data_IF_255350629269
#
_entry.id   IF_255350629269
#
_cell.length_a   1.000
_cell.length_b   1.000
_cell.length_c   1.000
_cell.angle_alpha   90.00
_cell.angle_beta   90.00
_cell.angle_gamma   90.00
#
_symmetry.space_group_name_H-M   'P 1'
#
loop_
_entity.id
_entity.type
_entity.pdbx_description
1 polymer ?
#
# COMPACT_ATOMS: atom_id res chain seq x y z
N UNK A 1 3.50 10.83 13.18
CA UNK A 1 2.48 10.08 11.93
C UNK A 1 4.06 9.18 11.82
N UNK A 2 3.57 7.65 11.95
CA UNK A 2 4.78 6.95 11.22
C UNK A 2 4.39 6.27 9.98
N UNK A 3 5.07 7.59 8.85
CA UNK A 3 4.85 7.01 7.71
C UNK A 3 5.60 6.01 6.93
N UNK A 4 5.57 5.08 6.03
CA UNK A 4 5.94 3.85 5.84
C UNK A 4 7.24 4.70 5.51
N UNK A 5 8.51 4.11 5.89
CA UNK A 5 10.10 4.32 5.45
C UNK A 5 10.19 3.71 4.06
N UNK A 6 9.24 3.01 3.54
CA UNK A 6 9.52 2.57 1.93
C UNK A 6 7.80 2.80 1.49
N UNK A 7 7.06 4.05 1.53
CA UNK A 7 5.85 4.16 0.94
C UNK A 7 5.45 3.62 -0.67
N UNK A 8 6.28 3.48 -1.20
CA UNK A 8 6.29 2.81 -3.05
C UNK A 8 6.82 1.18 -2.64
N UNK A 9 7.40 0.89 -2.34
CA UNK A 9 6.99 -1.05 -1.54
C UNK A 9 5.98 -1.03 -1.03
N UNK A 10 5.67 -0.23 -0.17
CA UNK A 10 4.40 -0.69 0.79
C UNK A 10 3.28 -0.83 -0.04
N UNK A 11 3.36 0.50 -0.99
CA UNK A 11 2.11 0.17 -1.80
C UNK A 11 1.99 -1.13 -3.06
N UNK A 12 2.67 -1.12 -2.94
CA UNK A 12 3.24 -2.34 -4.52
C UNK A 12 2.50 -3.87 -3.26
N UNK A 13 3.00 -3.68 -2.40
CA UNK A 13 2.48 -5.02 -1.85
C UNK A 13 1.03 -5.22 -1.34
N UNK A 14 0.98 -4.24 -1.01
CA UNK A 14 -0.93 -3.33 -0.88
C UNK A 14 -1.86 -3.94 -1.59
N UNK A 15 -1.19 -3.07 -2.83
CA UNK A 15 -2.26 -3.28 -3.98
C UNK A 15 -2.16 -5.04 -4.35
N UNK A 16 -0.86 -5.77 -4.11
CA UNK A 16 -1.15 -7.29 -4.90
C UNK A 16 -1.67 -8.13 -3.90
N UNK A 17 -1.69 -7.56 -2.26
CA UNK A 17 -2.23 -9.25 -1.12
C UNK A 17 -2.86 -8.55 -0.92
N UNK A 18 -3.72 -7.04 -0.74
CA UNK A 18 -4.89 -6.91 0.31
C UNK A 18 -5.66 -6.14 -1.33
N UNK A 19 -7.36 -6.32 -0.97
CA UNK A 19 -8.35 -5.89 -1.40
C UNK A 19 -8.64 -4.36 -1.24
N UNK A 20 -7.25 -3.66 -0.45
CA UNK A 20 -7.91 -2.05 -0.32
C UNK A 20 -8.17 -1.51 -1.46
N UNK A 21 -9.00 0.29 -1.37
CA UNK A 21 -8.82 0.78 -2.51
C UNK A 21 -7.56 0.99 -2.53
N UNK A 22 -7.79 2.14 -4.03
CA UNK A 22 -6.23 3.25 -4.39
C UNK A 22 -6.30 4.11 -3.35
N UNK A 23 -7.64 4.57 -3.08
CA UNK A 23 -7.56 5.95 -1.69
C UNK A 23 -7.20 5.34 -0.43
N UNK A 24 -7.62 4.24 -0.42
CA UNK A 24 -6.87 3.71 1.55
C UNK A 24 -5.50 3.97 1.37
N UNK A 25 -4.81 3.19 0.22
CA UNK A 25 -3.20 2.81 -0.25
C UNK A 25 -2.74 3.94 -0.44
N UNK A 26 -3.31 4.83 -1.24
CA UNK A 26 -2.83 6.17 -1.09
C UNK A 26 -2.68 6.77 0.43
N UNK A 27 -3.90 7.14 1.07
CA UNK A 27 -3.55 7.81 2.39
C UNK A 27 -3.23 7.38 3.45
N UNK A 28 -2.71 5.77 3.69
CA UNK A 28 -1.67 5.30 4.03
C UNK A 28 -0.55 5.31 3.41
N UNK A 29 -0.12 5.30 2.43
CA UNK A 29 1.53 5.35 2.37
C UNK A 29 1.64 6.90 2.11
N UNK A 30 1.03 7.78 2.06
CA UNK A 30 0.65 9.49 2.06
C UNK A 30 1.24 9.40 0.05
N UNK A 31 0.60 9.11 -0.12
CA UNK A 31 1.27 9.08 -2.49
C UNK A 31 0.19 9.54 -2.96
N UNK A 32 0.08 10.30 -3.70
CA UNK A 32 -0.77 10.34 -4.19
C UNK A 32 -2.05 9.63 -5.23
N UNK A 33 -2.87 9.51 -5.48
CA UNK A 33 -3.92 8.91 -6.25
C UNK A 33 -3.13 8.15 -7.44
N UNK A 34 -2.94 8.99 -8.58
CA UNK A 34 -2.31 8.91 -9.39
C UNK A 34 -0.88 7.87 -9.59
N UNK A 35 0.18 8.28 -8.62
CA UNK A 35 1.19 7.11 -8.56
C UNK A 35 0.65 5.81 -7.62
N UNK A 36 -0.49 5.52 -6.81
CA UNK A 36 -0.21 4.47 -6.35
C UNK A 36 -1.56 3.66 -8.11
N UNK A 37 -1.96 3.89 -8.65
CA UNK A 37 -2.55 3.47 -10.01
C UNK A 37 -1.16 3.78 -10.90
N UNK A 38 -0.62 4.42 -11.09
CA UNK A 38 0.89 3.93 -11.63
C UNK A 38 1.76 2.66 -10.91
N UNK A 39 1.78 2.68 -9.57
CA UNK A 39 2.12 1.30 -9.51
C UNK A 39 1.42 0.68 -9.80
N UNK A 40 0.38 0.57 -9.81
CA UNK A 40 -0.57 -0.95 -10.01
C UNK A 40 -0.06 -1.64 -11.25
N UNK A 41 -0.38 -0.32 -12.16
CA UNK A 41 -0.21 -0.51 -13.96
C UNK A 41 0.96 -0.79 -14.13
N UNK A 42 1.91 -0.86 -13.16
CA UNK A 42 3.41 -1.31 -13.34
C UNK A 42 4.30 -0.13 -14.02
N UNK A 43 4.16 1.35 -14.01
CA UNK A 43 4.50 1.98 -14.65
C UNK A 43 5.82 2.53 -13.66
N UNK A 44 5.36 2.69 -12.74
CA UNK A 44 6.13 3.30 -11.47
C UNK A 44 6.85 2.96 -10.51
N UNK A 45 6.56 1.81 -10.62
CA UNK A 45 7.05 0.39 -9.65
C UNK A 45 8.08 -0.43 -10.14
N UNK A 46 8.20 0.02 -11.31
CA UNK A 46 9.58 -1.38 -12.52
C UNK A 46 10.44 -1.65 -11.71
N UNK A 47 10.45 -2.92 -11.03
CA UNK A 47 11.34 -3.20 -10.28
C UNK A 47 11.87 -3.05 -8.82
N UNK A 48 10.56 -2.43 -8.75
CA UNK A 48 10.51 -2.16 -6.82
C UNK A 48 9.78 -3.59 -6.37
N UNK A 49 10.75 -4.29 -5.58
CA UNK A 49 9.97 -5.52 -4.85
C UNK A 49 8.88 -4.90 -3.79
N UNK A 50 7.81 -5.37 -3.89
CA UNK A 50 6.83 -5.18 -2.85
C UNK A 50 7.48 -5.62 -1.41
N UNK A 51 7.44 -4.78 0.04
CA UNK A 51 7.60 -4.85 1.21
C UNK A 51 6.47 -5.21 2.25
N UNK A 52 6.15 -6.23 2.90
CA UNK A 52 5.53 -6.62 3.55
C UNK A 52 5.56 -5.53 4.71
N UNK A 53 4.64 -4.86 4.80
CA UNK A 53 4.32 -3.84 6.43
C UNK A 53 3.85 -4.79 7.69
N UNK A 54 3.43 -5.52 7.51
CA UNK A 54 2.89 -6.70 8.28
C UNK A 54 3.98 -6.97 8.88
N UNK A 55 5.49 -7.70 8.34
CA UNK A 55 6.26 -8.40 9.01
C UNK A 55 7.47 -6.81 9.65
N UNK A 56 7.33 -5.88 8.79
CA UNK A 56 7.65 -4.55 9.42
C UNK A 56 7.08 -4.23 10.34
N UNK A 57 5.82 -5.31 11.07
CA UNK A 57 4.66 -4.03 11.77
C UNK A 57 4.34 -2.85 11.65
N UNK A 58 4.75 -2.43 10.76
CA UNK A 58 3.44 -1.05 10.04
C UNK A 58 1.95 -1.20 9.72
N UNK A 59 1.89 -2.40 9.72
CA UNK A 59 0.15 -2.76 9.46
C UNK A 59 0.27 -3.97 10.51
N UNK A 60 -1.13 -3.90 10.79
CA UNK A 60 -1.69 -5.38 11.42
C UNK A 60 -2.60 -5.93 10.15
N UNK A 61 -2.45 -7.76 10.20
CA UNK A 61 -3.67 -8.02 9.17
C UNK A 61 -5.10 -7.71 9.95
N UNK A 62 -5.04 -7.45 10.81
CA UNK A 62 -6.86 -6.93 11.75
C UNK A 62 -6.73 -5.40 11.24
N UNK A 63 -6.36 -4.77 11.29
CA UNK A 63 -6.04 -3.45 10.25
C UNK A 63 -6.32 -3.03 8.86
N UNK A 64 -5.68 -4.23 7.73
CA UNK A 64 -6.10 -4.44 6.71
C UNK A 64 -7.83 -5.01 6.62
N UNK A 65 -7.92 -5.76 7.56
CA UNK A 65 -9.10 -6.54 7.36
C UNK A 65 -10.56 -5.70 7.59
N UNK A 66 -10.08 -4.58 8.46
CA UNK A 66 -10.89 -3.81 8.85
C UNK A 66 -10.97 -2.47 7.81
N UNK A 67 -9.91 -1.80 6.92
CA UNK A 67 -10.14 -0.86 5.37
C UNK A 67 -11.09 -1.91 4.44
N UNK A 68 -10.60 -3.31 4.71
CA UNK A 68 -11.15 -4.03 3.72
C UNK A 68 -12.32 -4.06 3.20
N UNK A 69 -12.95 -3.42 4.77
CA UNK A 69 -14.65 -3.54 4.89
C UNK A 69 -14.98 -2.33 4.77
N UNK A 70 -14.22 -1.45 4.87
CA UNK A 70 -14.44 0.35 5.10
C UNK A 70 -14.68 0.76 3.22
N UNK A 71 -15.73 0.34 2.76
CA UNK A 71 -15.92 0.68 1.25
C UNK A 71 -16.03 2.59 1.40
#
# INVERSE_FOLDING_TARGET
MNNPLMPKSTAVWLIDNTALTFEQISKFCNLHILEVQGIADGEVAVGIQGKNPITSGELTSDEIKRCEKDD
#
